data_IF_219281171153
#
_entry.id   IF_219281171153
#
_cell.length_a   1.000
_cell.length_b   1.000
_cell.length_c   1.000
_cell.angle_alpha   90.00
_cell.angle_beta   90.00
_cell.angle_gamma   90.00
#
_symmetry.space_group_name_H-M   'P 1'
#
loop_
_entity.id
_entity.type
_entity.pdbx_description
1 polymer ?
#
# COMPACT_ATOMS: atom_id res chain seq x y z
N UNK A 1 22.32 12.26 3.63
CA UNK A 1 21.34 10.99 3.65
C UNK A 1 21.38 10.89 4.77
N UNK A 2 19.69 10.87 5.22
CA UNK A 2 18.53 10.71 6.58
C UNK A 2 18.31 9.45 6.01
N UNK A 3 18.39 8.34 6.99
CA UNK A 3 18.34 6.89 7.31
C UNK A 3 17.20 6.74 8.14
N UNK A 4 15.56 6.49 8.07
CA UNK A 4 15.01 5.86 9.26
C UNK A 4 15.10 4.71 9.22
N UNK A 5 14.72 3.38 10.19
CA UNK A 5 14.17 1.98 10.23
C UNK A 5 12.58 2.28 10.73
N UNK A 6 11.92 1.82 9.85
CA UNK A 6 10.08 1.42 10.06
C UNK A 6 10.31 -0.59 10.50
N UNK A 7 9.68 -0.52 11.79
CA UNK A 7 9.52 -1.76 11.85
C UNK A 7 8.01 -2.18 12.43
N UNK A 8 7.54 -3.10 11.58
CA UNK A 8 6.41 -3.56 12.13
C UNK A 8 6.30 -5.23 11.98
N UNK A 9 5.69 -5.96 13.27
CA UNK A 9 5.58 -7.02 13.33
C UNK A 9 3.86 -7.75 13.23
N UNK A 10 3.77 -9.20 12.64
CA UNK A 10 2.77 -10.10 12.93
C UNK A 10 2.80 -10.87 13.30
N UNK A 11 1.37 -11.19 14.41
CA UNK A 11 0.62 -12.80 15.03
C UNK A 11 -0.18 -13.24 14.66
N UNK A 12 0.21 -14.48 14.24
CA UNK A 12 -1.27 -15.43 14.23
C UNK A 12 -1.42 -16.61 14.81
N UNK A 13 -2.16 -17.08 15.49
CA UNK A 13 -2.51 -18.31 15.82
C UNK A 13 -3.40 -19.47 15.29
N UNK A 14 -4.25 -19.73 15.29
CA UNK A 14 -4.96 -20.63 14.81
C UNK A 14 -5.71 -19.92 14.14
N UNK A 15 -5.91 -20.11 12.78
CA UNK A 15 -7.22 -19.52 11.48
C UNK A 15 -6.23 -18.47 11.15
N UNK A 16 -6.74 -17.40 10.36
CA UNK A 16 -6.60 -15.98 9.68
C UNK A 16 -6.21 -14.42 10.18
N UNK A 17 -6.90 -14.62 11.11
CA UNK A 17 -7.12 -13.52 12.59
C UNK A 17 -5.47 -13.30 12.45
N UNK A 18 -4.96 -12.39 11.87
CA UNK A 18 -3.72 -11.61 12.45
C UNK A 18 -3.51 -10.45 13.10
N UNK A 19 -3.17 -10.49 14.02
CA UNK A 19 -2.37 -8.62 14.70
C UNK A 19 -0.87 -8.50 13.98
N UNK A 20 -1.69 -7.21 13.94
CA UNK A 20 -0.48 -6.00 13.22
C UNK A 20 0.04 -5.38 14.31
N UNK A 21 1.43 -5.53 14.75
CA UNK A 21 2.00 -4.73 15.81
C UNK A 21 2.49 -3.78 15.25
N UNK A 22 2.29 -2.21 14.91
CA UNK A 22 2.87 -1.04 14.29
C UNK A 22 2.32 -0.27 15.79
N UNK A 23 2.89 1.24 15.11
CA UNK A 23 2.28 2.55 15.40
C UNK A 23 0.56 2.65 16.53
N UNK A 24 0.14 1.75 15.43
CA UNK A 24 -1.61 1.77 16.00
C UNK A 24 -1.79 0.51 15.12
N UNK A 25 -1.59 -0.57 16.62
CA UNK A 25 -1.94 -2.14 16.30
C UNK A 25 -3.61 -2.21 15.64
N UNK A 26 -3.54 -3.05 14.50
CA UNK A 26 -4.85 -3.59 13.95
C UNK A 26 -5.18 -5.20 13.54
N UNK A 27 -6.59 -5.65 13.02
CA UNK A 27 -6.24 -6.71 12.87
C UNK A 27 -6.45 -7.06 11.63
N UNK A 28 -6.21 -7.95 10.79
CA UNK A 28 -5.93 -8.42 9.50
C UNK A 28 -6.40 -9.96 9.24
N UNK A 29 -7.50 -9.76 8.47
CA UNK A 29 -8.04 -11.10 8.67
C UNK A 29 -8.42 -11.67 6.68
N UNK A 30 -8.35 -13.23 6.70
CA UNK A 30 -10.01 -13.18 5.23
C UNK A 30 -11.19 -13.50 5.49
N UNK A 31 -11.76 -13.02 4.03
CA UNK A 31 -13.20 -12.52 4.23
C UNK A 31 -14.04 -14.31 4.60
N UNK A 32 -14.95 -14.69 5.11
CA UNK A 32 -15.81 -15.52 5.66
C UNK A 32 -15.59 -16.76 4.56
N UNK A 33 -15.95 -16.42 3.26
CA UNK A 33 -15.89 -17.08 2.06
C UNK A 33 -14.95 -17.58 1.59
N UNK A 34 -13.60 -17.12 2.22
CA UNK A 34 -11.93 -17.53 2.02
C UNK A 34 -11.48 -18.18 3.40
N UNK A 35 -12.54 -18.35 4.76
CA UNK A 35 -12.40 -19.97 5.91
C UNK A 35 -11.87 -18.43 6.94
N UNK A 36 -11.66 -17.20 6.89
CA UNK A 36 -11.79 -16.14 7.66
C UNK A 36 -12.72 -15.51 8.48
N UNK A 37 -12.53 -15.13 9.62
CA UNK A 37 -13.88 -14.41 10.47
C UNK A 37 -14.26 -13.04 9.79
N UNK A 38 -13.60 -12.36 9.30
CA UNK A 38 -14.34 -11.55 8.46
C UNK A 38 -13.79 -9.93 9.24
N UNK A 39 -12.85 -10.08 10.33
CA UNK A 39 -12.56 -9.73 11.62
C UNK A 39 -11.86 -8.12 10.81
N UNK A 40 -11.10 -8.04 9.91
CA UNK A 40 -10.29 -7.07 9.42
C UNK A 40 -10.13 -7.16 8.01
N UNK A 41 -9.50 -5.94 7.01
CA UNK A 41 -9.21 -5.78 5.50
C UNK A 41 -8.15 -7.08 5.45
N UNK A 42 -7.71 -8.12 4.36
CA UNK A 42 -7.00 -8.64 3.92
C UNK A 42 -6.10 -8.18 3.01
N UNK A 43 -4.88 -8.74 3.34
CA UNK A 43 -3.11 -8.54 3.02
C UNK A 43 -3.47 -7.87 1.53
N UNK A 44 -4.48 -8.29 0.86
CA UNK A 44 -4.31 -7.43 -0.86
C UNK A 44 -4.72 -6.09 -0.41
N UNK A 45 -6.04 -6.06 0.06
CA UNK A 45 -6.29 -4.42 0.32
C UNK A 45 -5.56 -3.69 1.22
N UNK A 46 -5.02 -4.11 2.27
CA UNK A 46 -3.75 -3.85 3.16
C UNK A 46 -2.55 -2.92 1.74
N UNK A 47 -2.13 -3.53 1.19
CA UNK A 47 -1.09 -3.56 0.38
C UNK A 47 -1.34 -2.14 -0.91
N UNK A 48 -2.74 -2.74 -1.46
CA UNK A 48 -3.08 -1.43 -2.59
C UNK A 48 -3.35 -0.41 -1.84
N UNK A 49 -4.16 -0.52 -0.47
CA UNK A 49 -4.63 0.85 0.19
C UNK A 49 -3.42 2.04 1.03
N UNK A 50 -2.20 1.57 1.27
CA UNK A 50 -1.11 2.03 1.18
C UNK A 50 -0.07 3.11 -0.24
N UNK A 51 -0.85 3.01 -1.23
CA UNK A 51 -0.20 3.61 -2.38
C UNK A 51 -1.43 4.83 -2.51
N UNK A 52 -2.95 4.93 -2.31
CA UNK A 52 -3.74 5.90 -2.30
C UNK A 52 -3.04 6.79 -1.06
N UNK A 53 -3.23 6.35 0.08
CA UNK A 53 -2.94 7.12 1.77
C UNK A 53 -1.66 7.58 1.40
N UNK A 54 -0.40 7.13 0.73
CA UNK A 54 0.38 7.69 0.32
C UNK A 54 0.35 9.07 -0.55
N UNK A 55 -0.14 8.69 -1.50
CA UNK A 55 -0.36 10.06 -2.55
C UNK A 55 -1.16 10.71 -1.66
N UNK A 56 -1.86 11.26 -1.01
CA UNK A 56 -2.92 11.88 -0.58
C UNK A 56 -1.45 12.82 0.76
N UNK A 57 -0.78 11.70 1.46
CA UNK A 57 0.41 12.34 2.87
C UNK A 57 1.20 13.43 1.50
N UNK A 58 1.84 12.79 0.74
CA UNK A 58 2.76 13.22 -0.17
C UNK A 58 2.07 14.71 -1.08
N UNK A 59 1.09 14.39 -1.24
CA UNK A 59 0.11 16.00 -2.30
C UNK A 59 -0.05 16.75 -1.08
N UNK A 60 -0.59 16.32 0.14
CA UNK A 60 -0.42 17.47 1.47
C UNK A 60 0.69 17.83 1.39
N UNK A 61 2.20 17.42 2.08
CA UNK A 61 3.20 18.14 1.86
C UNK A 61 3.66 18.89 0.83
N UNK A 62 3.75 18.40 -0.41
CA UNK A 62 4.12 19.13 -1.25
C UNK A 62 2.88 20.58 -1.73
N UNK A 63 1.79 20.64 -1.49
CA UNK A 63 0.59 21.65 -1.32
C UNK A 63 1.49 22.32 -0.43
N UNK A 64 1.29 22.04 1.02
CA UNK A 64 2.41 23.13 1.92
C UNK A 64 3.59 23.90 1.63
N UNK A 65 4.42 23.17 0.95
CA UNK A 65 5.79 23.67 0.97
C UNK A 65 5.70 24.54 -0.61
N UNK A 66 4.84 24.59 -1.20
CA UNK A 66 4.36 25.42 -2.43
C UNK A 66 3.53 26.26 -2.58
N UNK A 67 2.71 26.59 -1.04
CA UNK A 67 1.16 27.31 -0.91
C UNK A 67 0.31 27.30 -2.00
N UNK A 68 -0.13 26.09 -2.39
CA UNK A 68 -1.59 25.24 -3.21
C UNK A 68 -2.51 25.40 -2.12
N UNK A 69 -3.33 25.97 -2.67
CA UNK A 69 -4.71 25.69 -1.81
C UNK A 69 -5.34 24.37 -2.36
N UNK A 70 -5.02 23.26 -1.46
CA UNK A 70 -5.48 21.81 -1.77
C UNK A 70 -6.72 21.61 -0.59
N UNK A 71 -7.73 21.94 -1.05
CA UNK A 71 -8.73 21.73 -0.37
C UNK A 71 -9.05 19.93 -0.19
N UNK A 72 -8.82 19.32 -0.66
CA UNK A 72 -9.23 17.78 -0.69
C UNK A 72 -8.63 17.24 -1.86
N UNK A 73 -8.56 15.77 -1.75
CA UNK A 73 -7.70 14.86 -2.85
C UNK A 73 -8.94 13.75 -2.57
N UNK A 74 -9.35 13.21 -3.51
CA UNK A 74 -9.37 11.84 -3.86
C UNK A 74 -9.03 10.56 -4.35
N UNK A 75 -8.65 9.50 -4.05
CA UNK A 75 -7.32 8.74 -4.87
C UNK A 75 -7.84 7.55 -5.25
N UNK A 76 -8.62 6.58 -5.67
CA UNK A 76 -8.78 5.15 -6.31
C UNK A 76 -8.01 4.87 -6.50
N UNK A 77 -7.52 3.16 -6.25
CA UNK A 77 -6.62 1.98 -6.74
C UNK A 77 -7.22 1.29 -6.85
N UNK A 78 -6.70 0.49 -7.84
CA UNK A 78 -7.57 -0.77 -8.33
C UNK A 78 -5.89 -1.95 -8.93
N UNK A 79 -6.18 -3.38 -8.73
CA UNK A 79 -5.38 -4.08 -9.41
C UNK A 79 -5.78 -5.15 -9.63
N UNK A 80 -5.02 -5.91 -10.79
CA UNK A 80 -5.21 -6.82 -11.36
C UNK A 80 -4.21 -7.76 -10.82
N UNK A 81 -5.10 -9.70 -10.14
CA UNK A 81 -4.34 -9.95 -9.56
C UNK A 81 -4.74 -11.78 -10.04
N UNK A 82 -3.88 -12.75 -10.19
CA UNK A 82 -4.06 -13.95 -10.87
C UNK A 82 -4.05 -14.69 -9.35
N UNK A 83 -5.66 -15.57 -9.06
CA UNK A 83 -6.02 -15.98 -8.12
C UNK A 83 -5.33 -17.71 -7.97
N UNK A 84 -5.12 -17.98 -8.85
CA UNK A 84 -4.90 -19.26 -9.71
C UNK A 84 -3.48 -19.49 -9.03
N UNK A 85 -2.39 -18.50 -9.66
CA UNK A 85 -1.42 -18.54 -8.55
C UNK A 85 -1.38 -18.60 -7.20
N UNK A 86 -1.67 -17.74 -6.73
CA UNK A 86 -2.15 -17.21 -5.34
C UNK A 86 -2.33 -18.63 -4.59
N UNK A 87 -3.29 -19.85 -5.30
CA UNK A 87 -4.31 -20.65 -4.52
C UNK A 87 -3.59 -22.06 -4.77
N UNK A 88 -2.07 -21.72 -5.43
CA UNK A 88 -0.93 -22.51 -6.08
C UNK A 88 -1.95 -24.12 -6.63
N UNK A 89 -2.78 -23.43 -7.99
CA UNK A 89 -3.45 -24.18 -9.08
C UNK A 89 -2.58 -24.04 -10.10
N UNK A 90 -1.53 -23.24 -9.99
CA UNK A 90 -0.75 -22.88 -11.47
C UNK A 90 0.67 -22.77 -10.75
N UNK A 91 1.91 -22.98 -11.71
CA UNK A 91 3.09 -22.10 -11.22
C UNK A 91 3.49 -20.98 -12.60
N UNK A 92 2.87 -21.55 -13.35
CA UNK A 92 2.95 -20.02 -14.75
C UNK A 92 2.25 -18.81 -13.96
N UNK A 93 3.18 -17.66 -14.59
CA UNK A 93 2.93 -16.56 -14.59
C UNK A 93 3.17 -15.57 -12.89
N UNK A 94 2.87 -15.24 -12.05
CA UNK A 94 3.36 -14.64 -11.01
C UNK A 94 2.32 -14.10 -9.76
N UNK A 95 3.00 -14.29 -8.71
CA UNK A 95 2.24 -13.94 -6.94
C UNK A 95 1.49 -12.52 -6.97
N UNK A 96 2.31 -11.73 -7.63
CA UNK A 96 1.91 -10.33 -6.90
C UNK A 96 0.40 -10.09 -8.32
N UNK A 97 0.36 -8.54 -8.23
CA UNK A 97 -0.52 -7.75 -9.29
C UNK A 97 0.16 -7.94 -10.33
N UNK A 98 -0.87 -8.06 -10.95
CA UNK A 98 0.20 -8.07 -12.53
C UNK A 98 -0.47 -6.39 -13.33
N UNK A 99 -1.27 -5.53 -12.93
CA UNK A 99 -1.41 -4.25 -13.19
C UNK A 99 -1.87 -4.08 -11.79
N UNK A 100 -1.35 -2.36 -11.47
CA UNK A 100 -1.79 -1.29 -10.81
C UNK A 100 -2.28 0.04 -11.19
N UNK A 101 -3.38 0.41 -11.34
CA UNK A 101 -3.82 1.46 -11.80
C UNK A 101 -4.67 2.10 -10.53
N UNK A 102 -4.20 3.94 -10.82
CA UNK A 102 -4.42 4.96 -9.76
C UNK A 102 -5.46 6.45 -10.69
N UNK A 103 -6.42 5.90 -9.96
CA UNK A 103 -7.09 7.34 -10.30
C UNK A 103 -7.42 8.50 -9.21
N UNK A 104 -6.77 9.85 -9.65
CA UNK A 104 -6.87 11.09 -8.61
C UNK A 104 -7.12 12.09 -8.69
N UNK A 105 -8.54 12.75 -8.17
CA UNK A 105 -9.28 13.66 -8.21
C UNK A 105 -8.58 15.03 -7.14
N UNK A 106 -8.00 15.81 -7.77
CA UNK A 106 -7.96 17.10 -6.66
C UNK A 106 -8.65 18.51 -6.83
N UNK A 107 -9.29 18.72 -5.48
CA UNK A 107 -10.21 19.61 -5.22
C UNK A 107 -8.95 20.73 -4.69
N UNK A 108 -8.84 21.61 -6.12
CA UNK A 108 -7.52 22.87 -5.96
C UNK A 108 -7.83 23.62 -7.20
N UNK A 109 -7.98 24.71 -6.96
CA UNK A 109 -7.67 25.76 -8.31
C UNK A 109 -7.03 26.14 -8.82
N UNK A 110 -6.46 24.78 -10.13
CA UNK A 110 -5.22 24.24 -10.85
C UNK A 110 -5.66 23.69 -12.03
N UNK A 111 -5.45 24.54 -12.92
CA UNK A 111 -5.32 24.15 -14.47
C UNK A 111 -4.94 22.62 -14.83
N UNK A 112 -5.62 21.93 -15.70
CA UNK A 112 -5.55 20.50 -16.21
C UNK A 112 -3.55 20.57 -16.03
N UNK A 113 -2.91 21.36 -16.75
CA UNK A 113 -1.35 20.91 -16.91
C UNK A 113 -0.32 21.23 -15.29
N UNK A 114 -1.34 22.32 -14.61
CA UNK A 114 -1.09 22.22 -13.19
C UNK A 114 -1.48 20.88 -12.60
N UNK A 115 -2.41 20.15 -12.47
CA UNK A 115 -2.43 19.07 -11.68
C UNK A 115 -2.03 18.02 -12.31
N UNK A 116 -1.71 17.87 -13.68
CA UNK A 116 -0.75 17.04 -14.16
C UNK A 116 0.81 16.63 -13.56
N UNK A 117 1.18 18.01 -13.44
CA UNK A 117 2.89 18.62 -13.37
C UNK A 117 2.60 17.97 -11.53
N UNK A 118 1.55 18.30 -10.59
CA UNK A 118 1.65 17.95 -9.27
C UNK A 118 1.92 16.90 -9.10
N UNK A 119 0.62 15.74 -9.93
CA UNK A 119 0.63 14.21 -10.03
C UNK A 119 1.90 13.87 -9.66
N UNK A 120 2.82 14.03 -11.17
CA UNK A 120 3.99 14.11 -11.45
C UNK A 120 5.18 14.07 -10.16
N UNK A 121 4.94 15.08 -9.41
CA UNK A 121 5.71 14.89 -8.70
C UNK A 121 5.16 14.63 -7.27
N UNK A 122 4.02 14.23 -6.86
CA UNK A 122 3.74 13.39 -6.16
C UNK A 122 4.37 11.77 -6.72
N UNK A 123 3.99 11.30 -7.60
CA UNK A 123 4.47 10.09 -7.55
C UNK A 123 6.08 10.08 -7.52
N UNK A 124 6.97 10.76 -8.32
CA UNK A 124 7.83 10.94 -7.96
C UNK A 124 8.61 10.90 -5.93
N UNK A 125 7.80 11.38 -5.33
CA UNK A 125 8.20 11.54 -4.18
C UNK A 125 7.28 10.53 -3.08
N UNK A 126 6.63 9.39 -3.94
CA UNK A 126 6.29 8.93 -3.07
C UNK A 126 6.71 7.49 -2.92
N UNK A 127 7.18 7.25 -2.03
CA UNK A 127 7.94 6.02 -1.25
C UNK A 127 7.22 4.39 -1.45
N UNK A 128 5.76 4.77 -1.64
CA UNK A 128 4.76 3.63 -1.85
C UNK A 128 4.70 3.26 -3.29
N UNK A 129 4.63 4.06 -4.08
CA UNK A 129 4.94 4.59 -5.81
C UNK A 129 6.03 3.89 -5.92
N UNK A 130 6.89 4.12 -5.25
CA UNK A 130 8.51 3.79 -6.01
C UNK A 130 8.89 2.16 -5.77
N UNK A 131 8.14 1.62 -4.46
CA UNK A 131 8.56 0.44 -4.07
C UNK A 131 7.86 -0.46 -4.81
N UNK A 132 6.39 0.06 -5.31
CA UNK A 132 6.00 -0.94 -6.77
C UNK A 132 6.09 -1.13 -7.73
N UNK A 133 6.97 0.11 -8.49
CA UNK A 133 7.91 0.15 -9.86
C UNK A 133 9.14 -0.45 -9.55
N UNK A 134 9.26 -0.25 -8.44
CA UNK A 134 11.53 -0.85 -7.84
C UNK A 134 11.02 -1.87 -7.49
N UNK A 135 11.61 -3.05 -7.19
CA UNK A 135 10.96 -4.39 -6.03
C UNK A 135 12.43 -3.59 -5.33
N UNK A 136 11.99 -3.80 -3.93
CA UNK A 136 12.74 -4.01 -2.82
C UNK A 136 13.41 -5.61 -2.74
N UNK A 137 14.61 -5.32 -2.50
CA UNK A 137 15.32 -6.60 -1.71
C UNK A 137 14.17 -7.11 -0.81
N UNK A 138 14.07 -8.00 -0.96
CA UNK A 138 13.33 -9.27 0.55
C UNK A 138 14.10 -10.59 0.72
N UNK A 139 14.30 -10.23 1.70
CA UNK A 139 15.15 -11.72 2.54
C UNK A 139 14.50 -12.38 3.83
N UNK A 140 13.91 -13.19 3.33
CA UNK A 140 13.43 -13.82 4.33
C UNK A 140 14.05 -15.19 4.88
N UNK A 141 14.04 -14.90 6.41
CA UNK A 141 14.66 -15.95 7.02
C UNK A 141 14.03 -16.45 8.49
N UNK A 142 14.44 -17.64 8.75
CA UNK A 142 13.62 -18.48 9.73
C UNK A 142 14.34 -18.16 11.03
N UNK A 143 13.53 -18.35 12.25
CA UNK A 143 14.44 -17.58 13.50
C UNK A 143 13.88 -18.29 14.22
N UNK A 144 13.92 -19.12 15.59
CA UNK A 144 13.37 -19.56 16.60
C UNK A 144 12.96 -18.46 17.35
N UNK A 145 13.35 -17.23 17.51
CA UNK A 145 12.72 -16.19 18.23
C UNK A 145 12.74 -15.03 17.19
N UNK A 146 11.98 -14.44 17.63
CA UNK A 146 12.24 -12.82 16.69
C UNK A 146 13.38 -12.19 17.68
N UNK A 147 14.02 -10.95 17.00
CA UNK A 147 14.98 -10.32 17.26
C UNK A 147 14.04 -8.88 18.19
N UNK A 148 14.95 -8.75 19.46
CA UNK A 148 14.18 -7.46 20.25
C UNK A 148 14.48 -6.62 19.95
#
# INVERSE_FOLDING_TARGET
MSISKIKVSAKMGVGFSTLIDCSHPFIVDQPKSAGGNDAGPNPLEIFLSSLPACICAIGRIIANQRRINLRGMEVEVEGDIDKDFLLGKTTEGRAGFTEIRSFVHFDADLTKAEKDAFLKEIAFRCPIADNMIFTSVVIPSVVEKLPV
#
